data_IF_615716560705
#
_entry.id   IF_615716560705
#
_cell.length_a   1.000
_cell.length_b   1.000
_cell.length_c   1.000
_cell.angle_alpha   90.00
_cell.angle_beta   90.00
_cell.angle_gamma   90.00
#
_symmetry.space_group_name_H-M   'P 1'
#
loop_
_entity.id
_entity.type
_entity.pdbx_description
1 polymer ?
#
# COMPACT_ATOMS: atom_id res chain seq x y z
N UNK A 1 12.10 -8.53 -7.19
CA UNK A 1 12.00 -6.52 -7.45
C UNK A 1 11.88 -6.31 -8.65
N UNK A 2 12.37 -6.68 -10.00
CA UNK A 2 11.60 -6.49 -10.87
C UNK A 2 10.11 -5.93 -11.38
N UNK A 3 9.48 -7.02 -10.86
CA UNK A 3 7.79 -6.73 -11.09
C UNK A 3 7.21 -6.36 -9.89
N UNK A 4 7.60 -5.76 -9.25
CA UNK A 4 7.05 -4.94 -7.90
C UNK A 4 7.65 -2.95 -8.89
N UNK A 5 8.54 -3.13 -9.30
CA UNK A 5 9.51 -1.54 -9.91
C UNK A 5 8.57 -1.75 -10.63
N UNK A 6 8.69 -2.18 -11.74
CA UNK A 6 7.80 -2.46 -13.35
C UNK A 6 6.38 -1.83 -12.85
N UNK A 7 5.31 -2.14 -12.05
CA UNK A 7 4.20 -2.07 -11.74
C UNK A 7 3.67 -0.36 -10.85
N UNK A 8 4.31 -0.56 -10.57
CA UNK A 8 4.86 0.44 -9.18
C UNK A 8 4.79 1.32 -9.68
N UNK A 9 6.17 1.61 -10.47
CA UNK A 9 7.14 2.53 -10.81
C UNK A 9 7.16 3.18 -12.29
N UNK A 10 7.03 1.90 -13.21
CA UNK A 10 7.13 2.33 -14.30
C UNK A 10 8.23 1.35 -15.16
N UNK A 11 9.43 1.63 -14.13
CA UNK A 11 10.77 1.61 -14.05
C UNK A 11 11.32 -0.16 -14.30
N UNK A 12 12.63 -0.41 -15.47
CA UNK A 12 12.82 -1.34 -15.55
C UNK A 12 13.98 -1.57 -14.40
N UNK A 13 14.19 -2.75 -14.14
CA UNK A 13 15.32 -3.11 -12.99
C UNK A 13 15.23 -4.27 -13.44
N UNK A 14 16.69 -4.89 -13.90
CA UNK A 14 17.37 -6.07 -14.19
C UNK A 14 17.84 -6.33 -12.69
N UNK A 15 17.22 -6.71 -11.44
CA UNK A 15 17.80 -6.86 -10.51
C UNK A 15 17.96 -8.36 -10.51
N UNK A 16 18.08 -9.37 -11.34
CA UNK A 16 18.78 -10.55 -11.22
C UNK A 16 19.94 -10.93 -12.11
N UNK A 17 20.56 -9.78 -13.08
CA UNK A 17 21.51 -10.05 -13.19
C UNK A 17 22.42 -8.51 -12.50
N UNK A 18 21.80 -7.38 -12.10
CA UNK A 18 22.88 -6.66 -11.40
C UNK A 18 22.04 -6.09 -9.91
N UNK A 19 23.03 -7.23 -8.56
CA UNK A 19 22.51 -7.36 -7.94
C UNK A 19 22.70 -6.06 -7.38
N UNK A 20 23.44 -4.97 -7.48
CA UNK A 20 24.20 -4.22 -7.22
C UNK A 20 23.36 -2.48 -7.52
N UNK A 21 22.33 -3.01 -7.76
CA UNK A 21 21.25 -1.95 -7.98
C UNK A 21 21.01 -1.07 -7.45
N UNK A 22 20.65 0.35 -7.05
CA UNK A 22 20.89 1.44 -6.36
C UNK A 22 19.04 0.55 -5.50
N UNK A 23 18.16 0.32 -6.52
CA UNK A 23 16.95 0.13 -5.55
C UNK A 23 16.81 -0.89 -4.82
N UNK A 24 17.31 -2.12 -5.55
CA UNK A 24 17.96 -3.58 -4.95
C UNK A 24 18.32 -3.00 -3.79
N UNK A 25 19.78 -2.43 -3.69
CA UNK A 25 20.27 -2.36 -2.32
C UNK A 25 19.59 -1.37 -1.08
N UNK A 26 18.63 -0.43 -1.73
CA UNK A 26 18.11 0.50 -0.35
C UNK A 26 17.08 -0.27 -0.01
N UNK A 27 16.17 -0.96 -1.20
CA UNK A 27 15.30 -1.93 -0.57
C UNK A 27 15.61 -3.31 0.58
N UNK A 28 16.74 -3.82 0.35
CA UNK A 28 17.34 -4.99 0.97
C UNK A 28 17.73 -4.10 2.27
N UNK A 29 18.23 -3.00 2.52
CA UNK A 29 18.94 -2.20 3.79
C UNK A 29 17.42 -1.78 4.47
N UNK A 30 16.43 -1.72 3.54
CA UNK A 30 15.41 -1.20 4.68
C UNK A 30 15.09 -2.66 5.35
N UNK A 31 14.57 -3.91 4.77
CA UNK A 31 14.05 -5.17 5.38
C UNK A 31 15.23 -5.84 6.23
N UNK A 32 16.10 -5.59 6.53
CA UNK A 32 17.10 -5.64 7.51
C UNK A 32 16.87 -5.26 8.58
N UNK A 33 16.12 -4.14 8.76
CA UNK A 33 16.13 -3.84 10.07
C UNK A 33 14.95 -4.54 11.12
N UNK A 34 15.78 -5.18 11.71
CA UNK A 34 15.29 -6.06 13.01
C UNK A 34 14.23 -5.14 14.06
N UNK A 35 13.14 -5.68 14.12
CA UNK A 35 12.19 -5.10 14.73
C UNK A 35 12.76 -5.56 16.34
N UNK A 36 13.60 -6.57 16.69
CA UNK A 36 13.69 -7.32 18.04
C UNK A 36 15.11 -6.45 18.56
N UNK A 37 15.75 -5.59 17.85
CA UNK A 37 16.70 -4.85 18.60
C UNK A 37 16.50 -4.72 19.98
N UNK A 38 17.38 -4.65 20.98
CA UNK A 38 17.26 -4.05 22.52
C UNK A 38 16.58 -2.97 22.60
N UNK A 39 16.93 -1.77 21.70
CA UNK A 39 16.34 -0.90 21.70
C UNK A 39 14.48 -0.65 21.79
N UNK A 40 14.23 -1.41 20.79
CA UNK A 40 12.63 -1.35 20.55
C UNK A 40 12.56 -1.68 22.41
N UNK A 41 12.85 -3.00 22.84
CA UNK A 41 12.20 -3.49 24.20
C UNK A 41 12.33 -2.02 25.23
N UNK A 42 13.37 -1.15 25.01
CA UNK A 42 13.62 -0.21 26.16
C UNK A 42 12.14 0.80 25.91
N UNK A 43 11.71 0.94 24.33
CA UNK A 43 10.71 2.05 24.34
C UNK A 43 9.36 1.24 24.88
N UNK A 44 9.44 -0.05 24.59
CA UNK A 44 8.29 -0.71 24.74
C UNK A 44 7.92 -0.83 26.57
N UNK A 45 9.01 -0.95 27.12
CA UNK A 45 9.49 -0.86 28.72
C UNK A 45 8.70 0.49 29.33
N UNK A 46 9.40 1.53 28.74
CA UNK A 46 9.49 2.78 29.26
C UNK A 46 9.08 3.63 27.96
N UNK A 47 7.73 3.78 27.56
CA UNK A 47 6.82 4.68 27.14
C UNK A 47 7.15 6.02 27.62
N UNK A 48 7.83 6.47 28.50
CA UNK A 48 8.43 8.47 28.59
C UNK A 48 9.27 8.44 27.93
N UNK A 49 10.04 7.29 27.37
CA UNK A 49 10.98 7.83 26.21
C UNK A 49 11.16 7.94 25.16
N UNK A 50 9.65 7.22 24.50
CA UNK A 50 9.26 7.85 22.89
C UNK A 50 9.35 8.92 22.37
N UNK A 51 8.79 10.56 23.17
CA UNK A 51 9.11 11.69 22.83
C UNK A 51 10.66 12.01 22.82
N UNK A 52 11.70 11.18 23.41
CA UNK A 52 12.76 11.15 23.47
C UNK A 52 13.74 10.92 21.77
N UNK A 53 13.14 9.83 21.75
CA UNK A 53 13.54 9.20 20.68
C UNK A 53 13.02 9.72 19.30
N UNK A 54 12.25 10.66 19.13
CA UNK A 54 12.03 11.65 18.36
C UNK A 54 13.05 12.67 17.76
N UNK A 55 13.81 12.83 18.94
CA UNK A 55 14.77 14.02 18.71
C UNK A 55 15.83 13.50 18.49
N UNK A 56 16.29 12.01 18.79
CA UNK A 56 17.48 11.05 18.47
C UNK A 56 17.76 11.39 16.75
N UNK A 57 18.66 11.54 15.87
CA UNK A 57 19.09 11.57 15.21
C UNK A 57 19.25 10.19 14.13
N UNK A 58 18.23 9.68 13.04
CA UNK A 58 18.35 8.43 13.07
C UNK A 58 19.15 8.57 11.13
N UNK A 59 20.45 8.26 11.20
CA UNK A 59 20.88 8.31 9.84
C UNK A 59 20.69 7.51 8.76
N UNK A 60 20.54 5.88 9.56
CA UNK A 60 20.44 5.40 8.27
C UNK A 60 18.47 5.12 7.84
N UNK A 61 18.07 5.67 8.51
CA UNK A 61 16.61 5.92 8.22
C UNK A 61 16.40 7.23 7.22
N UNK A 62 16.71 8.37 7.67
CA UNK A 62 17.22 9.60 6.71
C UNK A 62 17.89 9.20 5.48
N UNK A 63 19.08 8.47 5.17
CA UNK A 63 19.83 8.29 4.14
C UNK A 63 18.76 7.28 3.35
N UNK A 64 18.14 5.99 3.29
CA UNK A 64 17.26 5.54 2.92
C UNK A 64 15.94 6.27 2.46
N UNK A 65 15.06 6.59 3.25
CA UNK A 65 14.01 7.50 3.15
C UNK A 65 14.37 8.28 2.00
N UNK A 66 15.58 9.32 1.60
CA UNK A 66 15.90 10.37 0.99
C UNK A 66 15.95 9.59 -0.63
N UNK A 67 16.77 8.54 -0.57
CA UNK A 67 17.50 7.48 -1.92
C UNK A 67 15.68 7.33 -2.29
N UNK A 68 15.04 6.39 -1.66
CA UNK A 68 12.82 6.96 -2.31
C UNK A 68 12.59 7.87 -2.68
N UNK A 69 12.54 8.70 -1.89
CA UNK A 69 11.86 10.13 -2.48
C UNK A 69 12.24 10.79 -3.23
N UNK A 70 13.79 10.58 -3.54
CA UNK A 70 14.38 11.45 -4.83
C UNK A 70 14.40 10.39 -5.84
N UNK A 71 13.92 9.11 -5.77
CA UNK A 71 14.03 8.23 -7.08
C UNK A 71 12.28 8.45 -7.43
N UNK A 72 11.13 8.46 -6.44
CA UNK A 72 9.81 8.63 -6.78
C UNK A 72 9.97 9.99 -7.24
N UNK A 73 9.89 11.20 -6.96
CA UNK A 73 10.35 12.89 -7.20
C UNK A 73 11.15 12.56 -8.70
N UNK A 74 12.34 12.07 -8.85
CA UNK A 74 12.77 12.03 -10.47
C UNK A 74 11.57 11.07 -11.17
N UNK A 75 11.02 9.95 -11.11
CA UNK A 75 10.07 9.47 -12.15
C UNK A 75 8.55 10.32 -12.16
N UNK A 76 8.52 11.48 -11.23
CA UNK A 76 7.48 11.94 -10.91
C UNK A 76 7.94 12.83 -12.40
N UNK A 77 8.82 13.85 -12.30
CA UNK A 77 9.63 14.79 -12.85
C UNK A 77 9.93 14.54 -14.33
N UNK A 78 9.94 13.30 -14.85
CA UNK A 78 9.79 12.39 -16.07
C UNK A 78 8.81 12.80 -16.73
N UNK A 79 8.23 12.21 -16.03
CA UNK A 79 6.80 12.01 -16.90
C UNK A 79 6.17 13.46 -16.75
N UNK A 80 6.36 14.61 -15.82
CA UNK A 80 5.73 15.77 -16.42
C UNK A 80 6.48 16.23 -17.88
N UNK A 81 7.58 15.95 -18.02
CA UNK A 81 8.20 15.65 -19.27
C UNK A 81 7.78 15.52 -20.38
N UNK A 82 6.99 14.18 -20.56
CA UNK A 82 6.25 12.84 -21.23
C UNK A 82 4.93 13.99 -22.22
N UNK A 83 5.13 13.44 -23.10
CA UNK A 83 3.44 13.68 -23.44
C UNK A 83 2.48 12.67 -23.41
N UNK A 84 1.09 13.11 -22.96
CA UNK A 84 0.09 11.98 -21.91
C UNK A 84 0.14 10.43 -22.59
N UNK A 85 -0.02 10.18 -24.00
CA UNK A 85 0.52 9.66 -24.90
C UNK A 85 1.53 8.41 -24.46
N UNK A 86 2.48 8.96 -24.39
CA UNK A 86 3.70 8.08 -24.05
C UNK A 86 3.83 7.46 -22.43
N UNK A 87 2.95 8.37 -21.41
CA UNK A 87 2.78 7.93 -20.45
C UNK A 87 2.73 6.70 -19.85
N UNK A 88 3.57 5.85 -19.44
CA UNK A 88 3.40 4.77 -18.67
C UNK A 88 1.86 4.60 -17.52
N UNK A 89 1.00 3.56 -17.80
CA UNK A 89 0.14 3.33 -17.16
C UNK A 89 0.07 2.13 -15.92
N UNK A 90 0.72 3.26 -14.95
CA UNK A 90 1.60 2.42 -13.26
C UNK A 90 0.28 2.75 -12.17
N UNK A 91 1.14 1.91 -10.90
CA UNK A 91 0.35 2.65 -9.72
C UNK A 91 0.55 4.01 -9.53
N UNK A 92 1.73 4.79 -10.00
CA UNK A 92 2.30 6.12 -9.22
C UNK A 92 1.19 6.86 -10.68
N UNK A 93 0.78 6.40 -11.86
CA UNK A 93 0.23 7.42 -12.48
C UNK A 93 -1.10 7.58 -12.03
N UNK A 94 -1.72 6.82 -11.47
CA UNK A 94 -2.91 6.44 -11.08
C UNK A 94 -3.01 7.32 -10.01
N UNK A 95 -2.49 7.44 -9.10
CA UNK A 95 -2.27 8.17 -8.33
C UNK A 95 -2.01 9.90 -8.45
N UNK A 96 -1.27 10.08 -9.82
CA UNK A 96 -0.99 11.38 -9.85
C UNK A 96 -2.37 12.00 -11.14
N UNK A 97 -3.12 10.73 -11.73
CA UNK A 97 -4.22 10.97 -12.17
C UNK A 97 -4.94 11.53 -11.11
N UNK A 98 -5.51 10.66 -9.89
CA UNK A 98 -6.31 11.02 -9.08
C UNK A 98 -5.58 12.37 -8.10
N UNK A 99 -4.73 12.84 -7.95
CA UNK A 99 -4.45 14.23 -8.04
C UNK A 99 -5.20 15.36 -8.95
N UNK A 100 -5.14 14.79 -10.14
CA UNK A 100 -5.39 15.86 -11.04
C UNK A 100 -7.04 16.17 -11.36
N UNK A 101 -7.45 15.00 -11.32
CA UNK A 101 -8.73 14.66 -11.30
C UNK A 101 -9.51 15.46 -10.40
N UNK A 102 -10.78 16.12 -10.70
CA UNK A 102 -12.03 16.93 -10.15
C UNK A 102 -12.75 16.11 -9.22
N UNK A 103 -13.10 14.63 -9.87
CA UNK A 103 -13.67 13.99 -9.27
C UNK A 103 -13.26 13.23 -8.00
N UNK A 104 -13.27 13.33 -6.55
CA UNK A 104 -12.86 12.60 -5.60
C UNK A 104 -13.67 11.45 -5.31
N UNK A 105 -13.10 10.43 -4.99
CA UNK A 105 -14.37 9.40 -4.28
C UNK A 105 -15.16 9.85 -3.35
N UNK A 106 -16.34 10.30 -2.69
CA UNK A 106 -16.78 10.44 -2.34
C UNK A 106 -16.66 8.93 -1.52
N UNK A 107 -16.17 9.28 0.42
CA UNK A 107 -16.78 8.35 1.27
C UNK A 107 -17.59 7.61 1.96
N UNK A 108 -18.68 8.21 1.11
CA UNK A 108 -20.21 7.85 1.19
C UNK A 108 -20.82 6.52 0.81
N UNK A 109 -19.32 6.03 0.16
CA UNK A 109 -19.66 4.67 -0.32
C UNK A 109 -19.30 2.97 -0.11
N UNK A 110 -18.90 3.50 1.31
CA UNK A 110 -18.43 2.22 2.22
C UNK A 110 -19.08 2.11 3.26
N UNK A 111 -20.05 1.41 2.85
CA UNK A 111 -21.51 1.24 4.09
C UNK A 111 -20.79 0.47 5.30
N UNK A 112 -20.32 1.41 5.77
CA UNK A 112 -20.00 0.98 7.77
C UNK A 112 -21.24 0.48 8.28
N UNK A 113 -21.65 -1.09 8.15
CA UNK A 113 -22.40 -1.79 8.44
C UNK A 113 -22.79 -1.87 9.94
N UNK A 114 -23.82 0.06 10.98
CA UNK A 114 -23.81 -0.30 11.99
C UNK A 114 -25.50 -1.02 12.10
N UNK A 115 -24.85 -2.48 12.83
CA UNK A 115 -25.71 -3.25 13.50
C UNK A 115 -24.96 -2.85 14.60
N UNK A 116 -25.79 -2.78 15.77
CA UNK A 116 -27.34 -3.21 16.57
C UNK A 116 -28.11 -2.65 16.96
N UNK A 117 -29.43 -2.86 16.43
CA UNK A 117 -30.72 -3.08 17.16
C UNK A 117 -30.97 -3.44 18.38
N UNK A 118 -31.16 -2.61 19.51
CA UNK A 118 -32.17 -3.15 20.23
C UNK A 118 -33.12 -2.40 20.87
N UNK A 119 -34.59 -2.99 20.53
CA UNK A 119 -35.84 -2.39 20.70
C UNK A 119 -36.28 -2.34 22.31
N UNK A 120 -37.13 -1.83 22.19
CA UNK A 120 -38.46 -1.94 22.86
C UNK A 120 -39.81 -0.56 22.98
N UNK A 121 -40.30 -0.60 22.46
CA UNK A 121 -41.77 0.66 22.62
C UNK A 121 -42.37 0.11 23.99
N UNK A 122 -43.07 1.54 24.30
CA UNK A 122 -44.30 1.52 24.40
C UNK A 122 -44.94 3.28 24.66
N UNK A 123 -45.93 3.36 24.17
CA UNK A 123 -46.58 4.87 24.62
C UNK A 123 -47.04 4.93 26.13
N UNK A 124 -47.63 6.61 26.76
CA UNK A 124 -48.45 7.77 26.17
C UNK A 124 -48.41 8.50 27.55
N UNK A 125 -48.60 9.72 27.07
CA UNK A 125 -49.48 10.93 27.66
C UNK A 125 -48.73 11.85 28.74
N UNK A 126 -48.95 12.89 28.32
CA UNK A 126 -49.58 13.93 29.16
C UNK A 126 -48.49 14.43 30.46
N UNK A 127 -48.37 15.90 30.53
CA UNK A 127 -48.67 17.05 30.08
C UNK A 127 -48.19 18.46 30.98
N UNK A 128 -47.07 19.26 30.81
CA UNK A 128 -47.44 20.44 31.56
C UNK A 128 -46.23 21.26 31.08
N UNK A 129 -46.63 22.95 30.75
CA UNK A 129 -45.72 23.78 30.54
C UNK A 129 -44.78 24.16 31.24
N UNK A 130 -43.78 25.72 31.12
CA UNK A 130 -42.78 26.34 31.65
C UNK A 130 -41.93 26.05 31.07
N UNK A 131 -40.75 26.61 30.53
CA UNK A 131 -39.64 26.84 30.55
C UNK A 131 -38.32 27.32 30.08
N UNK A 132 -38.30 28.32 29.71
CA UNK A 132 -36.74 29.66 29.12
C UNK A 132 -36.06 28.92 27.90
N UNK A 133 -36.18 29.45 26.73
CA UNK A 133 -34.96 29.37 25.54
C UNK A 133 -34.08 29.55 26.11
N UNK A 134 -32.60 28.79 25.92
CA UNK A 134 -31.69 28.85 25.74
C UNK A 134 -30.51 27.58 25.33
N UNK A 135 -29.95 27.59 24.21
CA UNK A 135 -29.08 27.40 23.55
C UNK A 135 -28.74 26.00 23.41
N UNK A 136 -28.75 25.73 22.03
CA UNK A 136 -27.62 24.66 21.53
C UNK A 136 -27.24 23.27 21.69
N UNK A 137 -27.05 22.32 20.53
CA UNK A 137 -26.00 22.83 19.36
C UNK A 137 -26.42 22.21 18.18
N UNK A 138 -26.21 22.99 17.21
CA UNK A 138 -25.15 22.47 16.27
C UNK A 138 -25.56 21.52 15.44
N UNK A 139 -26.05 20.91 14.43
CA UNK A 139 -25.73 20.39 13.70
C UNK A 139 -24.57 20.41 12.59
N UNK A 140 -23.53 20.05 12.87
CA UNK A 140 -22.33 20.35 12.12
C UNK A 140 -22.99 19.52 10.91
N UNK A 141 -22.57 20.63 9.77
CA UNK A 141 -22.63 19.83 8.51
C UNK A 141 -20.57 19.14 8.36
N UNK A 142 -20.83 17.68 8.31
CA UNK A 142 -19.61 16.82 8.01
C UNK A 142 -19.30 17.35 6.42
N UNK A 143 -18.52 18.39 6.91
CA UNK A 143 -17.61 19.06 5.57
C UNK A 143 -16.88 18.25 5.11
N UNK A 144 -17.40 17.16 4.15
CA UNK A 144 -16.68 16.03 3.45
C UNK A 144 -15.19 16.80 2.37
N UNK A 145 -14.43 16.96 3.34
CA UNK A 145 -13.01 17.72 3.20
C UNK A 145 -12.66 17.12 1.56
N UNK A 146 -12.50 17.83 0.31
CA UNK A 146 -12.53 17.53 -0.79
C UNK A 146 -10.80 17.13 -1.01
N UNK A 147 -9.96 16.15 -0.52
CA UNK A 147 -8.83 15.88 -0.40
C UNK A 147 -8.46 15.40 -0.90
N UNK A 148 -7.32 16.34 -1.68
CA UNK A 148 -6.22 15.82 -2.93
C UNK A 148 -5.33 15.37 -1.95
N UNK A 149 -4.53 14.29 -2.74
CA UNK A 149 -3.69 13.95 -2.91
C UNK A 149 -2.31 14.57 -2.42
N UNK A 150 -1.65 14.81 -1.10
CA UNK A 150 -0.26 15.58 -1.65
C UNK A 150 0.42 15.13 -2.02
N UNK A 151 1.65 15.35 -2.84
CA UNK A 151 3.17 14.62 -3.36
C UNK A 151 3.31 14.18 -2.63
N UNK A 152 4.12 14.37 -1.43
CA UNK A 152 4.44 13.71 -0.05
C UNK A 152 3.65 12.61 0.69
N UNK A 153 2.37 12.44 0.30
CA UNK A 153 1.32 11.32 0.40
C UNK A 153 1.48 10.86 -0.59
N UNK A 154 1.70 11.07 -2.19
CA UNK A 154 1.74 9.76 -2.99
C UNK A 154 3.04 9.37 -3.17
N UNK A 155 3.74 9.66 -2.60
CA UNK A 155 6.05 9.60 -2.33
C UNK A 155 5.68 8.46 -1.20
N UNK A 156 5.07 8.55 -0.08
CA UNK A 156 4.71 7.96 1.18
C UNK A 156 3.94 6.80 0.49
N UNK A 157 2.64 6.97 -0.36
CA UNK A 157 2.14 5.52 -0.31
C UNK A 157 2.62 4.67 -1.64
N UNK A 158 3.71 5.03 -2.30
CA UNK A 158 4.08 4.52 -3.24
C UNK A 158 5.01 3.61 -2.70
N UNK A 159 5.98 4.29 -1.74
CA UNK A 159 7.00 3.54 -0.91
C UNK A 159 6.73 2.76 0.06
N UNK A 160 5.33 2.44 0.94
CA UNK A 160 4.71 1.38 1.60
C UNK A 160 3.99 0.60 0.34
N UNK A 161 3.37 0.66 -0.65
CA UNK A 161 3.35 -0.28 -1.41
C UNK A 161 4.33 -0.76 -2.50
N UNK A 162 6.08 -0.41 -2.44
CA UNK A 162 6.81 -1.07 -2.86
C UNK A 162 7.34 -2.06 -2.04
N UNK A 163 7.59 -1.39 -0.91
CA UNK A 163 7.71 -2.15 0.41
C UNK A 163 6.76 -3.51 0.64
N UNK A 164 5.90 -3.58 0.81
CA UNK A 164 4.56 -4.41 0.78
C UNK A 164 4.93 -5.71 -0.39
N UNK A 165 5.23 -5.16 -1.32
CA UNK A 165 5.24 -6.10 -2.60
C UNK A 165 6.63 -6.82 -2.50
N UNK A 166 7.78 -6.35 -1.73
CA UNK A 166 8.67 -6.75 -2.35
C UNK A 166 9.47 -7.83 -1.57
N UNK A 167 9.33 -8.18 0.12
CA UNK A 167 9.77 -9.08 0.71
C UNK A 167 8.49 -9.97 1.14
N UNK A 168 7.50 -9.66 0.91
CA UNK A 168 6.22 -10.71 1.12
C UNK A 168 6.02 -11.87 -0.11
N UNK A 169 6.31 -11.44 -1.69
CA UNK A 169 5.68 -12.11 -2.90
C UNK A 169 6.92 -12.96 -2.24
N UNK A 170 8.63 -12.55 -2.46
CA UNK A 170 9.59 -13.53 -2.58
C UNK A 170 9.68 -14.48 -1.50
N UNK A 171 9.78 -13.98 -0.40
CA UNK A 171 9.52 -15.15 0.81
C UNK A 171 8.38 -16.23 1.16
N UNK A 172 6.82 -15.47 0.22
CA UNK A 172 6.33 -16.81 -0.11
C UNK A 172 6.61 -17.49 -1.02
N UNK A 173 7.38 -17.36 -2.25
CA UNK A 173 7.71 -17.82 -3.24
C UNK A 173 8.44 -19.07 -3.23
N UNK A 174 9.67 -18.17 -1.87
CA UNK A 174 10.71 -19.12 -1.18
C UNK A 174 10.30 -20.19 -0.54
N UNK A 175 9.51 -20.05 -0.01
CA UNK A 175 8.98 -21.16 1.01
C UNK A 175 8.08 -22.47 0.00
N UNK A 176 7.32 -21.38 -0.92
CA UNK A 176 6.24 -22.81 -1.91
C UNK A 176 7.49 -23.22 -2.26
N UNK A 177 8.42 -23.23 -2.79
CA UNK A 177 9.65 -23.66 -3.87
C UNK A 177 10.22 -24.96 -3.11
N UNK A 178 10.47 -24.44 -1.42
CA UNK A 178 11.00 -25.68 -0.16
C UNK A 178 9.83 -26.47 0.09
N UNK A 179 8.76 -25.98 -0.28
CA UNK A 179 7.41 -26.80 0.15
C UNK A 179 7.36 -28.39 -1.04
N UNK A 180 7.15 -27.47 -2.04
CA UNK A 180 7.36 -28.71 -3.50
C UNK A 180 8.80 -29.29 -2.89
N UNK A 181 9.31 -28.91 -2.94
CA UNK A 181 10.69 -29.75 -2.94
C UNK A 181 10.61 -31.09 -2.00
N UNK A 182 10.03 -30.66 -0.79
CA UNK A 182 10.22 -31.87 0.37
C UNK A 182 8.47 -32.33 0.34
N UNK A 183 7.57 -31.85 -0.95
CA UNK A 183 6.77 -32.90 -1.13
C UNK A 183 6.18 -33.15 -2.60
N UNK A 184 7.17 -34.32 -3.31
CA UNK A 184 7.06 -34.54 -4.61
C UNK A 184 5.97 -34.83 -4.94
N UNK A 185 4.80 -35.64 -4.60
CA UNK A 185 3.52 -35.74 -5.08
C UNK A 185 3.17 -34.40 -5.53
N UNK A 186 2.92 -33.29 -4.66
CA UNK A 186 2.09 -32.05 -4.69
C UNK A 186 3.14 -31.05 -5.87
N UNK A 187 4.57 -31.78 -5.97
CA UNK A 187 5.11 -31.28 -7.41
C UNK A 187 4.62 -31.34 -8.40
N UNK A 188 4.48 -32.90 -8.78
CA UNK A 188 4.20 -33.50 -10.04
C UNK A 188 3.06 -33.26 -10.11
N UNK A 189 1.88 -33.17 -9.33
CA UNK A 189 0.40 -32.88 -9.68
C UNK A 189 0.61 -31.69 -10.09
N UNK A 190 1.39 -30.43 -8.99
CA UNK A 190 1.30 -29.13 -9.94
C UNK A 190 1.59 -28.74 -11.32
N UNK A 191 2.87 -29.75 -11.29
CA UNK A 191 3.63 -29.29 -12.86
C UNK A 191 2.48 -30.36 -13.93
N UNK A 192 1.59 -31.52 -13.37
CA UNK A 192 0.64 -31.80 -14.49
C UNK A 192 -0.58 -31.18 -15.27
N UNK A 193 -0.36 -30.05 -13.66
CA UNK A 193 -1.92 -29.29 -13.73
C UNK A 193 -1.45 -27.74 -14.72
N UNK A 194 -0.20 -27.52 -14.74
CA UNK A 194 0.51 -26.54 -15.83
C UNK A 194 1.06 -27.31 -16.99
N UNK A 195 0.86 -28.41 -17.50
CA UNK A 195 1.25 -28.96 -18.42
C UNK A 195 -0.22 -29.19 -19.21
N UNK A 196 -1.20 -29.91 -18.59
CA UNK A 196 -2.63 -29.77 -18.77
C UNK A 196 -2.70 -28.45 -19.66
N UNK A 197 -2.78 -27.23 -19.02
CA UNK A 197 -3.17 -25.79 -19.36
C UNK A 197 -2.64 -25.56 -20.12
N UNK A 198 -0.87 -25.75 -20.45
CA UNK A 198 -0.45 -25.15 -21.68
C UNK A 198 -0.66 -26.13 -23.35
N UNK A 199 -0.69 -27.31 -22.86
CA UNK A 199 -1.23 -28.21 -23.88
C UNK A 199 -2.36 -27.45 -24.38
N UNK A 200 -3.87 -27.46 -23.42
CA UNK A 200 -5.01 -27.51 -24.18
C UNK A 200 -5.36 -25.64 -24.50
N UNK A 201 -4.19 -24.82 -24.32
CA UNK A 201 -4.59 -23.37 -24.41
C UNK A 201 -3.34 -23.03 -25.61
N UNK A 202 -1.73 -23.10 -25.87
CA UNK A 202 -1.05 -23.30 -26.85
C UNK A 202 -1.47 -24.23 -28.30
N UNK A 203 -2.79 -25.21 -27.85
CA UNK A 203 -2.86 -25.73 -29.35
C UNK A 203 -3.79 -25.06 -29.84
N UNK A 204 -4.76 -24.39 -28.82
CA UNK A 204 -5.80 -23.67 -29.88
C UNK A 204 -5.67 -22.29 -30.06
N UNK A 205 -4.28 -21.69 -29.55
CA UNK A 205 -3.55 -20.46 -30.48
C UNK A 205 -2.69 -20.81 -31.43
N UNK A 206 -2.14 -21.96 -31.32
CA UNK A 206 -1.92 -22.85 -33.03
C UNK A 206 -2.30 -22.83 -34.17
N UNK A 207 -4.08 -23.21 -33.60
CA UNK A 207 -5.15 -23.57 -34.61
C UNK A 207 -6.05 -22.30 -35.80
N UNK A 208 -5.59 -21.01 -34.95
CA UNK A 208 -5.63 -20.13 -35.52
C UNK A 208 -5.14 -19.00 -36.37
N UNK A 209 -4.30 -19.38 -37.31
CA UNK A 209 -3.30 -18.84 -38.08
C UNK A 209 -2.89 -19.45 -39.40
#
# INVERSE_FOLDING_TARGET
MDVIASVAFGTQVDSQKDPDDPLVHHAQKFFSFSFFTPIMFVFIAFPFLIPLARVLPNKRRDEMNNFFINCIQKIISQRDEQPVEERRRDFLQLMLDTRSSKECVSLEHFDVVNHTDELDPTHTNQQENVGVSHESPNRRSVQTQKRMMSEDEIVGQAFVFFLAGYETSSNTLAFTCYLLALHPECQSKLQAEVDEFFTRYELVAGGLR
#
